data_IF_156890267269
#
_entry.id   IF_156890267269
#
_cell.length_a   1.000
_cell.length_b   1.000
_cell.length_c   1.000
_cell.angle_alpha   90.00
_cell.angle_beta   90.00
_cell.angle_gamma   90.00
#
_symmetry.space_group_name_H-M   'P 1'
#
loop_
_entity.id
_entity.type
_entity.pdbx_description
1 polymer ?
#
# COMPACT_ATOMS: atom_id res chain seq x y z
N UNK A 1 -3.20 -15.24 -14.97
CA UNK A 1 -2.29 -14.16 -15.68
C UNK A 1 -1.45 -14.03 -14.36
N UNK A 2 0.19 -14.64 -15.11
CA UNK A 2 1.47 -14.70 -13.94
C UNK A 2 2.08 -13.35 -13.80
N UNK A 3 1.86 -13.17 -12.09
CA UNK A 3 2.34 -11.94 -11.93
C UNK A 3 3.88 -12.25 -11.37
N UNK A 4 4.65 -11.53 -13.20
CA UNK A 4 6.28 -11.52 -13.00
C UNK A 4 6.22 -9.93 -12.44
N UNK A 5 6.93 -10.00 -11.41
CA UNK A 5 7.56 -9.31 -10.55
C UNK A 5 9.28 -8.72 -10.61
N UNK A 6 8.97 -7.75 -11.43
CA UNK A 6 10.21 -7.42 -11.91
C UNK A 6 11.38 -7.53 -10.61
N UNK A 7 12.66 -8.14 -10.83
CA UNK A 7 13.62 -7.92 -10.09
C UNK A 7 14.73 -6.48 -9.42
N UNK A 8 13.54 -5.84 -10.25
CA UNK A 8 14.55 -4.13 -9.80
C UNK A 8 13.36 -3.57 -8.57
N UNK A 9 11.93 -4.58 -8.28
CA UNK A 9 11.05 -4.55 -7.45
C UNK A 9 11.15 -5.34 -5.78
N UNK A 10 12.45 -6.21 -6.34
CA UNK A 10 12.98 -6.71 -4.96
C UNK A 10 13.75 -6.64 -3.94
N UNK A 11 13.78 -5.99 -3.19
CA UNK A 11 14.56 -5.57 -2.59
C UNK A 11 15.41 -6.78 -1.03
N UNK A 12 16.17 -7.34 -0.62
CA UNK A 12 16.60 -8.19 0.38
C UNK A 12 17.34 -7.56 1.23
N UNK A 13 18.07 -6.24 1.17
CA UNK A 13 18.54 -5.61 2.48
C UNK A 13 18.54 -4.29 2.36
N UNK A 14 18.36 -3.63 3.26
CA UNK A 14 18.51 -3.68 4.80
C UNK A 14 17.53 -5.00 5.02
N UNK A 15 15.97 -4.53 4.26
CA UNK A 15 14.86 -5.27 5.27
C UNK A 15 14.71 -6.00 3.68
N UNK A 16 14.30 -7.35 4.01
CA UNK A 16 13.37 -7.65 3.00
C UNK A 16 12.05 -7.51 2.49
N UNK A 17 11.61 -6.95 1.24
CA UNK A 17 10.21 -6.20 0.75
C UNK A 17 10.28 -6.50 -0.46
N UNK A 18 9.22 -6.30 -1.27
CA UNK A 18 8.87 -6.21 -2.63
C UNK A 18 8.46 -4.47 -2.64
N UNK A 19 8.62 -4.04 -3.60
CA UNK A 19 8.09 -1.94 -3.84
C UNK A 19 7.92 -2.23 -4.89
N UNK A 20 6.57 -2.15 -5.53
CA UNK A 20 6.50 -2.09 -7.16
C UNK A 20 4.86 -0.96 -7.20
N UNK A 21 4.80 0.17 -8.18
CA UNK A 21 3.99 0.53 -8.94
C UNK A 21 3.46 0.42 -9.91
N UNK A 22 3.87 -0.79 -10.68
CA UNK A 22 3.33 -1.26 -11.97
C UNK A 22 2.59 -2.66 -11.72
N UNK A 23 2.07 -3.48 -10.54
CA UNK A 23 1.61 -4.50 -10.41
C UNK A 23 0.05 -4.05 -11.07
N UNK A 24 -0.44 -3.06 -10.20
CA UNK A 24 -1.30 -2.94 -10.61
C UNK A 24 -2.04 -2.07 -12.10
N UNK A 25 -2.47 -2.22 -13.05
CA UNK A 25 -2.66 -1.02 -13.51
C UNK A 25 -3.18 0.23 -13.66
N UNK A 26 -2.63 1.40 -14.21
CA UNK A 26 -3.06 2.66 -13.59
C UNK A 26 -4.69 2.58 -13.98
N UNK A 27 -5.64 1.91 -14.86
CA UNK A 27 -6.55 2.34 -15.18
C UNK A 27 -7.49 1.17 -14.31
N UNK A 28 -6.64 0.21 -13.86
CA UNK A 28 -7.38 -0.46 -12.81
C UNK A 28 -7.39 0.17 -11.28
N UNK A 29 -6.07 0.90 -10.84
CA UNK A 29 -6.18 2.04 -9.58
C UNK A 29 -7.34 2.92 -9.85
N UNK A 30 -7.68 3.25 -10.94
CA UNK A 30 -8.12 5.01 -10.81
C UNK A 30 -9.58 4.52 -10.75
N UNK A 31 -10.04 3.44 -11.89
CA UNK A 31 -11.33 2.83 -11.32
C UNK A 31 -11.75 2.43 -9.67
N UNK A 32 -11.09 1.44 -9.06
CA UNK A 32 -10.94 1.41 -7.94
C UNK A 32 -11.10 2.45 -6.82
N UNK A 33 -10.32 3.57 -7.19
CA UNK A 33 -9.67 4.88 -6.34
C UNK A 33 -11.06 5.47 -6.45
N UNK A 34 -11.81 5.30 -7.45
CA UNK A 34 -12.96 6.27 -7.26
C UNK A 34 -14.18 5.85 -6.67
N UNK A 35 -14.09 4.54 -6.25
CA UNK A 35 -15.29 3.81 -5.54
C UNK A 35 -14.08 3.33 -4.26
N UNK A 36 -13.43 4.38 -3.90
CA UNK A 36 -12.86 4.06 -2.19
C UNK A 36 -13.44 3.38 -1.46
N UNK A 37 -14.23 4.27 -1.00
CA UNK A 37 -15.34 4.24 0.10
C UNK A 37 -17.01 2.87 0.11
N UNK A 38 -16.89 2.61 -1.32
CA UNK A 38 -17.50 1.35 -1.38
C UNK A 38 -16.90 -0.16 -1.95
N UNK A 39 -16.62 -0.56 -1.12
CA UNK A 39 -16.09 -2.49 -1.69
C UNK A 39 -17.31 -3.29 -2.13
N UNK A 40 -18.47 -2.85 -2.02
CA UNK A 40 -19.71 -3.47 -2.95
C UNK A 40 -19.88 -3.18 -4.29
N UNK A 41 -18.42 -2.63 -4.29
CA UNK A 41 -19.16 -1.53 -6.12
C UNK A 41 -18.88 -2.77 -7.10
N UNK A 42 -19.16 -2.79 -8.19
CA UNK A 42 -19.13 -3.63 -8.73
C UNK A 42 -17.17 -4.10 -9.25
N UNK A 43 -16.53 -2.82 -9.39
CA UNK A 43 -14.86 -2.73 -9.62
C UNK A 43 -14.32 -3.69 -8.33
N UNK A 44 -14.67 -3.39 -7.36
CA UNK A 44 -13.68 -3.93 -5.96
C UNK A 44 -14.20 -5.49 -6.07
N UNK A 45 -15.82 -5.67 -6.08
CA UNK A 45 -16.37 -7.21 -6.29
C UNK A 45 -15.39 -8.06 -7.64
N UNK A 46 -15.60 -7.14 -8.53
CA UNK A 46 -14.48 -7.95 -10.29
C UNK A 46 -13.03 -7.76 -9.78
N UNK A 47 -12.45 -7.04 -9.17
CA UNK A 47 -11.30 -7.45 -8.53
C UNK A 47 -10.56 -8.15 -7.72
N UNK A 48 -11.78 -8.08 -6.64
CA UNK A 48 -11.52 -9.12 -6.01
C UNK A 48 -11.71 -10.80 -6.52
N UNK A 49 -12.35 -11.16 -7.49
CA UNK A 49 -12.77 -12.34 -7.90
C UNK A 49 -11.53 -12.81 -8.46
N UNK A 50 -11.32 -11.66 -9.50
CA UNK A 50 -10.10 -11.62 -10.80
C UNK A 50 -8.81 -12.64 -10.21
N UNK A 51 -8.57 -11.27 -9.10
CA UNK A 51 -7.06 -11.57 -8.14
C UNK A 51 -6.97 -12.52 -7.30
N UNK A 52 -8.09 -13.35 -6.56
CA UNK A 52 -8.78 -14.34 -5.30
C UNK A 52 -8.10 -13.71 -4.45
N UNK A 53 -7.75 -12.29 -4.00
CA UNK A 53 -7.56 -11.63 -2.99
C UNK A 53 -8.58 -11.18 -1.64
N UNK A 54 -8.60 -11.01 -0.49
CA UNK A 54 -8.96 -10.46 0.75
C UNK A 54 -8.45 -8.98 0.56
N UNK A 55 -9.59 -7.86 0.94
CA UNK A 55 -8.80 -6.62 1.12
C UNK A 55 -9.59 -6.08 1.80
N UNK A 56 -8.80 -5.43 3.08
CA UNK A 56 -9.49 -4.61 4.01
C UNK A 56 -9.07 -3.20 4.21
N UNK A 57 -10.44 -2.11 3.91
CA UNK A 57 -9.92 -0.77 4.35
C UNK A 57 -9.32 -0.25 5.60
N UNK A 58 -8.07 0.24 5.43
CA UNK A 58 -7.75 1.34 6.61
C UNK A 58 -7.60 2.82 6.82
N UNK A 59 -8.58 3.06 7.41
CA UNK A 59 -8.82 4.41 7.25
C UNK A 59 -7.77 5.47 7.95
N UNK A 60 -6.88 5.20 8.80
CA UNK A 60 -5.46 6.08 9.08
C UNK A 60 -4.42 5.51 9.60
N UNK A 61 -3.22 5.40 9.04
CA UNK A 61 -2.16 4.74 9.34
C UNK A 61 -1.40 5.11 10.18
N UNK A 62 -2.16 5.82 11.82
CA UNK A 62 -1.52 6.43 12.53
C UNK A 62 -0.74 5.84 13.50
N UNK A 63 -0.54 4.17 13.67
CA UNK A 63 -0.38 3.73 14.30
C UNK A 63 0.18 1.99 13.51
N UNK A 64 1.39 1.49 14.27
CA UNK A 64 1.99 0.01 13.70
C UNK A 64 0.86 -0.79 13.16
N UNK A 65 0.79 -1.49 11.91
CA UNK A 65 -0.10 -2.37 11.27
C UNK A 65 0.19 -3.37 12.18
N UNK A 66 -0.71 -4.00 12.74
CA UNK A 66 -0.80 -5.60 13.20
C UNK A 66 -1.60 -6.26 11.79
N UNK A 67 -0.83 -7.40 11.22
CA UNK A 67 -1.86 -8.16 10.20
C UNK A 67 -2.88 -8.66 11.00
N UNK A 68 -3.83 -8.34 9.99
CA UNK A 68 -5.42 -9.18 10.84
C UNK A 68 -5.21 -11.07 10.89
N UNK A 69 -4.02 -11.62 9.79
CA UNK A 69 -4.57 -12.69 9.43
C UNK A 69 -2.74 -13.47 9.86
N UNK A 70 -2.43 -14.42 10.40
CA UNK A 70 -1.20 -15.06 10.50
C UNK A 70 -0.77 -15.53 8.74
N UNK A 71 -0.18 -14.62 8.10
CA UNK A 71 0.09 -15.32 7.23
C UNK A 71 1.62 -15.43 6.99
N UNK A 72 2.37 -15.46 6.15
CA UNK A 72 3.69 -15.60 6.22
C UNK A 72 3.98 -13.94 5.79
N UNK A 73 3.11 -13.28 4.40
CA UNK A 73 3.62 -12.30 3.98
C UNK A 73 2.16 -11.17 4.34
N UNK A 74 2.18 -10.27 3.89
CA UNK A 74 1.33 -9.29 3.70
C UNK A 74 1.50 -8.10 2.68
N UNK A 75 0.24 -8.18 1.71
CA UNK A 75 0.62 -6.69 0.93
C UNK A 75 -0.43 -5.35 1.79
N UNK A 76 0.77 -4.06 1.16
CA UNK A 76 -0.11 -2.67 1.65
C UNK A 76 -0.44 -2.50 0.22
N UNK A 77 -1.27 -2.27 -0.29
CA UNK A 77 -1.57 -1.00 -1.29
C UNK A 77 -1.92 0.41 -0.48
N UNK A 78 -0.85 0.96 -1.34
CA UNK A 78 -0.86 2.62 -0.68
C UNK A 78 -2.29 3.39 -2.21
N UNK A 79 -3.00 4.06 -1.98
CA UNK A 79 -3.71 4.93 -2.27
C UNK A 79 -3.29 6.71 -2.26
N UNK A 80 -2.98 7.28 -2.94
CA UNK A 80 -2.49 8.35 -2.78
C UNK A 80 -3.80 9.70 -3.15
N UNK A 81 -3.99 11.23 -2.61
CA UNK A 81 -4.78 11.80 -3.42
C UNK A 81 -4.12 12.53 -4.44
N UNK A 82 -5.20 12.80 -5.85
CA UNK A 82 -5.12 13.34 -6.83
C UNK A 82 -4.40 14.82 -6.52
N UNK A 83 -4.55 15.31 -5.32
CA UNK A 83 -4.61 16.22 -4.66
C UNK A 83 -2.95 16.47 -3.73
N UNK A 84 -2.94 15.54 -3.67
CA UNK A 84 -1.75 15.35 -2.91
C UNK A 84 -0.46 15.63 -3.87
N UNK A 85 -0.01 16.66 -3.99
CA UNK A 85 1.53 17.11 -4.60
C UNK A 85 2.80 17.31 -3.64
N UNK A 86 2.56 16.76 -2.49
CA UNK A 86 3.24 16.92 -1.19
C UNK A 86 4.90 16.26 -1.40
N UNK A 87 6.00 16.13 -1.57
CA UNK A 87 6.79 15.82 -1.30
C UNK A 87 7.37 14.96 -0.02
N UNK A 88 6.49 14.96 1.16
CA UNK A 88 6.66 14.88 2.24
C UNK A 88 6.20 13.51 2.80
N UNK A 89 5.47 12.71 2.07
CA UNK A 89 5.46 11.43 2.61
C UNK A 89 6.63 10.58 2.44
N UNK A 90 6.41 9.93 4.06
CA UNK A 90 7.48 8.31 3.66
C UNK A 90 6.60 7.17 4.51
N UNK A 91 7.30 6.04 4.08
CA UNK A 91 7.06 4.66 4.68
C UNK A 91 8.70 4.35 5.33
N UNK A 92 8.62 4.27 6.63
CA UNK A 92 9.67 3.91 7.47
C UNK A 92 9.21 2.78 7.67
N UNK A 93 10.27 1.39 7.16
CA UNK A 93 10.27 0.06 7.30
C UNK A 93 10.93 -0.26 8.57
N UNK A 94 10.58 -1.12 9.44
CA UNK A 94 11.64 -1.31 11.00
C UNK A 94 11.33 -2.79 11.44
N UNK A 95 12.82 -3.14 11.38
CA UNK A 95 13.05 -4.18 11.55
C UNK A 95 14.39 -4.15 13.05
N UNK A 96 14.05 -4.66 13.87
CA UNK A 96 14.72 -4.93 15.24
C UNK A 96 15.82 -3.39 15.41
N UNK A 97 16.68 -3.10 14.79
CA UNK A 97 17.87 -1.97 14.59
C UNK A 97 17.50 -1.17 12.97
N UNK A 98 17.48 -2.12 11.96
CA UNK A 98 17.45 -1.56 11.01
C UNK A 98 16.25 -0.63 10.58
N UNK A 99 16.50 0.05 9.65
CA UNK A 99 15.39 1.17 8.96
C UNK A 99 15.93 1.67 7.25
N UNK A 100 14.54 1.42 7.08
CA UNK A 100 14.71 1.60 5.49
C UNK A 100 13.51 2.79 5.24
N UNK A 101 13.41 4.32 4.88
CA UNK A 101 12.55 4.68 3.90
C UNK A 101 12.22 4.68 2.54
N UNK A 102 10.88 4.82 2.59
CA UNK A 102 10.57 4.35 0.80
C UNK A 102 9.81 6.03 0.42
N UNK A 103 9.78 5.92 -0.36
CA UNK A 103 8.74 6.83 -0.88
C UNK A 103 7.65 6.83 -1.13
N UNK A 104 6.82 7.51 -0.82
CA UNK A 104 5.11 7.44 -0.54
C UNK A 104 4.65 7.43 -2.16
N UNK A 105 4.20 6.81 -3.16
CA UNK A 105 3.79 6.87 -4.00
C UNK A 105 2.54 6.68 -4.45
N UNK A 106 1.72 6.84 -5.42
CA UNK A 106 -0.08 6.85 -5.61
C UNK A 106 0.51 4.95 -5.98
N UNK A 107 -0.82 4.35 -6.40
CA UNK A 107 -0.85 2.81 -6.86
C UNK A 107 0.54 1.86 -6.37
N UNK A 108 0.91 2.12 -5.56
CA UNK A 108 2.24 1.30 -4.81
C UNK A 108 1.53 0.42 -3.91
N UNK A 109 2.49 -0.88 -4.11
CA UNK A 109 2.40 -2.26 -3.05
C UNK A 109 3.82 -2.10 -2.36
N UNK A 110 3.21 -2.37 -1.52
CA UNK A 110 4.49 -3.11 -0.37
C UNK A 110 3.84 -4.50 -0.22
N UNK A 111 5.10 -5.41 -0.67
CA UNK A 111 4.63 -7.04 0.30
C UNK A 111 6.25 -6.59 1.05
N UNK A 112 6.12 -7.31 2.42
CA UNK A 112 6.89 -7.54 3.66
C UNK A 112 6.10 -9.09 4.07
N UNK A 113 6.69 -9.57 5.24
CA UNK A 113 7.11 -10.75 5.86
C UNK A 113 6.11 -9.93 6.80
N UNK A 114 5.12 -10.79 7.60
CA UNK A 114 4.03 -10.71 8.37
C UNK A 114 4.51 -10.21 9.87
N UNK A 115 5.20 -10.70 9.92
CA UNK A 115 6.33 -10.01 11.10
C UNK A 115 7.01 -8.87 11.75
N UNK A 116 7.41 -8.30 10.16
CA UNK A 116 8.04 -6.98 10.18
C UNK A 116 6.96 -5.89 10.23
N UNK A 117 7.17 -4.68 10.95
CA UNK A 117 6.25 -3.08 11.08
C UNK A 117 6.96 -2.59 10.31
N UNK A 118 6.02 -1.33 9.91
CA UNK A 118 6.53 -0.08 9.37
C UNK A 118 5.37 0.65 10.07
N UNK A 119 5.70 1.88 9.59
CA UNK A 119 5.31 3.44 10.08
C UNK A 119 5.44 4.42 8.87
N UNK A 120 4.09 4.76 8.83
CA UNK A 120 4.39 5.93 7.51
C UNK A 120 4.35 7.01 8.45
N UNK A 121 5.52 7.52 7.76
CA UNK A 121 5.98 8.94 8.84
C UNK A 121 4.78 10.53 8.31
N UNK A 122 4.90 10.61 9.27
CA UNK A 122 3.93 12.20 9.46
C UNK A 122 4.04 12.66 7.73
N UNK A 123 3.01 13.68 7.36
CA UNK A 123 3.39 14.50 6.46
C UNK A 123 4.09 15.70 7.11
N UNK A 124 4.78 16.49 6.42
CA UNK A 124 5.23 18.09 7.06
C UNK A 124 3.95 18.87 6.90
N UNK A 125 2.69 18.31 5.80
CA UNK A 125 1.55 19.50 5.86
C UNK A 125 -0.02 18.91 6.21
N UNK A 126 -0.60 19.06 6.75
CA UNK A 126 -1.81 18.04 6.69
C UNK A 126 -2.37 18.65 5.27
N UNK A 127 -3.30 17.51 4.65
CA UNK A 127 -3.93 17.78 4.21
C UNK A 127 -5.67 18.27 4.14
N UNK A 128 -5.85 19.19 3.31
CA UNK A 128 -7.48 19.35 3.68
C UNK A 128 -8.42 18.27 4.13
N UNK A 129 -8.79 18.39 5.23
CA UNK A 129 -9.99 17.04 5.49
C UNK A 129 -11.30 16.89 4.50
N UNK A 130 -11.45 16.06 4.36
CA UNK A 130 -12.47 16.03 3.51
C UNK A 130 -13.83 16.17 3.77
N UNK A 131 -14.66 17.31 3.23
CA UNK A 131 -16.31 17.64 4.50
C UNK A 131 -16.81 16.42 4.04
N UNK A 132 -17.35 15.28 4.79
CA UNK A 132 -18.18 14.11 5.35
C UNK A 132 -19.08 14.25 3.74
#
# INVERSE_FOLDING_TARGET
MSWLIANINCHKKPISHIWSNTLISRNTYDNLYEQWNNIEHQHWKKFIDDMKVEVYFHNDFTSMLTPKKSNEYIGYWFFQQRTDRSTGGGIELINGTDKKILNYWSNTILIIESDKNFTVLPRKHELPQRPF
#
